data_IF_245710449685
#
_entry.id   IF_245710449685
#
_cell.length_a   1.000
_cell.length_b   1.000
_cell.length_c   1.000
_cell.angle_alpha   90.00
_cell.angle_beta   90.00
_cell.angle_gamma   90.00
#
_symmetry.space_group_name_H-M   'P 1'
#
loop_
_entity.id
_entity.type
_entity.pdbx_description
1 polymer ?
#
# COMPACT_ATOMS: atom_id res chain seq x y z
N UNK A 1 -55.70 -32.71 -36.31
CA UNK A 1 -54.10 -32.86 -36.41
C UNK A 1 -53.80 -32.13 -34.94
N UNK A 2 -53.17 -33.11 -33.87
CA UNK A 2 -52.71 -33.08 -32.58
C UNK A 2 -50.95 -32.92 -32.91
N UNK A 3 -50.97 -31.88 -31.61
CA UNK A 3 -49.15 -32.23 -31.43
C UNK A 3 -48.87 -30.73 -30.47
N UNK A 4 -49.48 -30.31 -29.62
CA UNK A 4 -48.61 -31.07 -27.79
C UNK A 4 -47.49 -30.69 -28.26
N UNK A 5 -47.04 -29.76 -27.31
CA UNK A 5 -46.05 -29.96 -26.06
C UNK A 5 -44.57 -28.59 -26.24
N UNK A 6 -44.48 -27.95 -25.27
CA UNK A 6 -43.28 -27.13 -23.89
C UNK A 6 -42.09 -27.30 -24.96
N UNK A 7 -40.86 -26.20 -25.17
CA UNK A 7 -40.33 -25.78 -24.27
C UNK A 7 -39.97 -23.90 -23.96
N UNK A 8 -40.43 -23.73 -23.28
CA UNK A 8 -39.74 -23.43 -21.77
C UNK A 8 -38.62 -22.73 -22.03
N UNK A 9 -38.16 -21.37 -21.47
CA UNK A 9 -37.13 -20.98 -20.66
C UNK A 9 -36.32 -20.08 -21.88
N UNK A 10 -36.23 -18.53 -21.47
CA UNK A 10 -35.01 -17.53 -21.06
C UNK A 10 -33.83 -18.07 -21.49
N UNK A 11 -33.32 -16.78 -22.60
CA UNK A 11 -32.25 -17.14 -22.39
C UNK A 11 -31.53 -15.59 -22.95
N UNK A 12 -32.41 -14.72 -22.05
CA UNK A 12 -31.04 -13.76 -21.12
C UNK A 12 -30.35 -13.89 -20.87
N UNK A 13 -28.43 -14.02 -21.93
CA UNK A 13 -27.44 -14.14 -21.63
C UNK A 13 -26.71 -12.64 -20.81
N UNK A 14 -27.19 -12.52 -19.83
CA UNK A 14 -26.56 -11.51 -19.02
C UNK A 14 -25.71 -12.46 -17.43
N UNK A 15 -24.62 -12.63 -18.08
CA UNK A 15 -23.81 -13.42 -16.39
C UNK A 15 -22.34 -14.18 -17.34
N UNK A 16 -21.53 -13.57 -17.15
CA UNK A 16 -20.32 -12.68 -16.18
C UNK A 16 -19.02 -12.60 -16.64
N UNK A 17 -18.35 -11.44 -16.78
CA UNK A 17 -17.35 -11.46 -15.39
C UNK A 17 -16.11 -10.67 -16.22
N UNK A 18 -16.14 -9.68 -16.55
CA UNK A 18 -14.69 -8.87 -16.72
C UNK A 18 -14.18 -8.05 -15.27
N UNK A 19 -14.76 -8.80 -14.41
CA UNK A 19 -14.07 -8.52 -13.06
C UNK A 19 -12.71 -8.81 -13.19
N UNK A 20 -12.11 -7.59 -14.34
CA UNK A 20 -9.78 -7.53 -14.44
C UNK A 20 -9.35 -6.74 -13.11
N UNK A 21 -9.82 -7.33 -11.97
CA UNK A 21 -9.14 -6.91 -11.11
C UNK A 21 -7.83 -8.16 -10.72
N UNK A 22 -6.78 -7.73 -11.13
CA UNK A 22 -5.76 -8.68 -11.00
C UNK A 22 -5.84 -9.28 -9.11
N UNK A 23 -6.58 -10.47 -9.31
CA UNK A 23 -6.21 -11.06 -7.57
C UNK A 23 -4.82 -11.38 -6.98
N UNK A 24 -4.30 -10.20 -7.07
CA UNK A 24 -3.57 -10.38 -6.19
C UNK A 24 -3.45 -11.23 -5.05
N UNK A 25 -2.53 -12.39 -5.06
CA UNK A 25 -2.79 -13.46 -4.06
C UNK A 25 -2.73 -13.11 -2.44
N UNK A 26 -3.62 -13.51 -1.56
CA UNK A 26 -3.42 -13.11 0.27
C UNK A 26 -2.00 -13.41 0.46
N UNK A 27 -1.57 -14.69 -0.14
CA UNK A 27 -0.36 -15.03 0.12
C UNK A 27 0.94 -13.93 -0.40
N UNK A 28 0.69 -13.37 -1.47
CA UNK A 28 1.81 -12.59 -2.14
C UNK A 28 1.71 -10.79 -1.51
N UNK A 29 0.86 -10.38 -0.76
CA UNK A 29 0.28 -9.66 0.00
C UNK A 29 1.28 -9.95 1.42
N UNK A 30 0.92 -11.05 1.88
CA UNK A 30 1.16 -11.36 3.12
C UNK A 30 2.92 -11.24 3.33
N UNK A 31 3.25 -11.98 1.70
CA UNK A 31 5.01 -11.90 1.75
C UNK A 31 5.58 -10.79 1.63
N UNK A 32 4.75 -9.72 1.11
CA UNK A 32 5.24 -8.54 0.44
C UNK A 32 5.24 -7.44 2.01
N UNK A 33 4.60 -7.62 2.38
CA UNK A 33 4.02 -6.83 3.77
C UNK A 33 5.36 -7.08 4.75
N UNK A 34 5.56 -8.91 5.27
CA UNK A 34 6.21 -9.67 6.33
C UNK A 34 7.99 -9.24 5.57
N UNK A 35 7.99 -9.05 4.42
CA UNK A 35 9.25 -8.83 3.75
C UNK A 35 10.04 -6.76 4.19
N UNK A 36 8.71 -5.79 3.81
CA UNK A 36 8.86 -4.13 4.20
C UNK A 36 8.79 -4.48 5.34
N UNK A 37 8.07 -4.88 6.68
CA UNK A 37 8.05 -4.78 7.64
C UNK A 37 9.86 -5.46 8.40
N UNK A 38 10.12 -6.09 8.27
CA UNK A 38 11.37 -7.01 8.63
C UNK A 38 12.82 -6.04 8.48
N UNK A 39 12.59 -5.10 7.18
CA UNK A 39 13.55 -4.71 6.43
C UNK A 39 14.23 -3.57 7.43
N UNK A 40 15.70 -3.80 8.03
CA UNK A 40 16.14 -2.48 8.19
C UNK A 40 15.98 -1.05 8.07
N UNK A 41 15.41 0.03 8.65
CA UNK A 41 15.79 1.36 8.04
C UNK A 41 16.70 1.82 7.54
N UNK A 42 17.79 1.20 7.94
CA UNK A 42 19.40 1.75 7.42
C UNK A 42 19.55 0.80 5.73
N UNK A 43 18.81 -0.21 5.68
CA UNK A 43 19.02 -0.47 4.15
C UNK A 43 17.91 0.33 3.15
N UNK A 44 17.04 0.81 4.22
CA UNK A 44 15.93 2.03 3.16
C UNK A 44 16.78 2.96 2.84
N UNK A 45 17.10 3.64 3.62
CA UNK A 45 17.99 4.90 3.82
C UNK A 45 18.77 5.47 5.00
N UNK A 46 20.01 5.32 4.15
CA UNK A 46 21.52 5.35 4.71
C UNK A 46 21.42 6.48 5.69
N UNK A 47 22.08 6.02 6.78
CA UNK A 47 22.18 6.77 8.50
C UNK A 47 21.23 6.41 9.20
N UNK A 48 20.44 5.99 8.89
CA UNK A 48 19.04 5.25 9.83
C UNK A 48 19.72 4.37 11.18
N UNK A 49 19.03 4.43 11.67
CA UNK A 49 19.41 3.32 12.34
C UNK A 49 19.36 1.67 12.36
N UNK A 50 19.81 0.73 12.57
CA UNK A 50 19.92 -0.65 12.42
C UNK A 50 18.53 -1.18 13.29
N UNK A 51 17.32 -1.26 12.64
CA UNK A 51 16.24 -1.36 13.41
C UNK A 51 15.53 -1.53 12.10
N UNK A 52 14.53 -2.66 12.39
CA UNK A 52 13.74 -3.00 11.49
C UNK A 52 12.48 -2.01 11.51
N UNK A 53 11.46 -1.74 10.26
CA UNK A 53 10.77 -0.72 9.74
C UNK A 53 9.81 -0.98 10.61
N UNK A 54 9.08 -1.85 10.81
CA UNK A 54 7.76 -2.00 12.16
C UNK A 54 8.24 -1.57 13.15
N UNK A 55 8.90 -1.80 13.86
CA UNK A 55 9.80 -1.55 15.29
C UNK A 55 9.69 0.02 14.87
N UNK A 56 10.46 0.66 14.14
CA UNK A 56 11.18 1.93 14.02
C UNK A 56 9.94 2.82 13.64
N UNK A 57 8.90 2.08 13.05
CA UNK A 57 7.66 3.18 12.17
C UNK A 57 7.01 3.66 13.86
N UNK A 58 6.42 2.38 14.15
CA UNK A 58 5.33 2.38 15.92
C UNK A 58 6.19 3.13 16.96
N UNK A 59 7.09 3.16 16.86
CA UNK A 59 8.04 4.14 17.21
C UNK A 59 8.17 5.80 17.30
N UNK A 60 8.15 5.57 16.20
CA UNK A 60 8.40 7.47 15.62
C UNK A 60 6.77 7.55 15.30
N UNK A 61 5.81 6.76 15.07
CA UNK A 61 4.48 7.49 15.17
C UNK A 61 3.99 7.03 16.81
N UNK A 62 4.64 6.92 17.52
CA UNK A 62 4.24 6.42 18.70
C UNK A 62 2.98 4.91 19.34
N UNK A 63 2.94 4.49 20.27
CA UNK A 63 2.06 3.52 20.65
C UNK A 63 0.89 3.48 20.59
N UNK A 64 -0.11 5.04 20.58
CA UNK A 64 -1.38 4.61 20.31
C UNK A 64 -1.93 4.63 19.07
N UNK A 65 -1.52 4.96 18.02
CA UNK A 65 -1.69 4.23 16.49
C UNK A 65 -1.97 3.52 16.22
N UNK A 66 -2.44 2.75 15.41
CA UNK A 66 -3.03 1.63 14.52
C UNK A 66 -2.16 1.87 13.45
N UNK A 67 -1.29 1.03 12.99
CA UNK A 67 -0.86 0.77 12.24
C UNK A 67 -1.17 -0.19 10.98
N UNK A 68 -1.84 0.34 9.40
CA UNK A 68 -2.79 -0.39 8.62
C UNK A 68 -1.25 -0.63 7.57
N UNK A 69 -1.71 -1.61 6.82
CA UNK A 69 -0.32 -1.90 6.07
C UNK A 69 -1.45 -2.83 4.59
N UNK A 70 -1.03 -2.29 3.94
CA UNK A 70 -1.78 -2.53 2.32
C UNK A 70 -0.42 -3.01 1.33
N UNK A 71 -1.07 -3.13 0.22
CA UNK A 71 0.19 -3.60 -1.11
C UNK A 71 -0.89 -3.44 -1.92
N UNK A 72 -0.24 -1.62 -2.27
CA UNK A 72 -0.63 -0.98 -3.83
C UNK A 72 0.44 -1.31 -5.23
N UNK A 73 0.16 -0.25 -5.94
CA UNK A 73 0.43 -0.12 -6.90
C UNK A 73 1.85 0.95 -7.38
N UNK A 74 1.88 1.86 -5.91
CA UNK A 74 2.32 3.04 -6.23
C UNK A 74 2.00 3.75 -6.46
N UNK A 75 0.52 4.10 -7.10
CA UNK A 75 -0.23 4.76 -7.64
C UNK A 75 0.11 5.12 -9.05
N UNK A 76 0.44 3.98 -9.58
CA UNK A 76 0.66 4.16 -10.83
C UNK A 76 -0.24 3.22 -11.71
N UNK A 77 -1.52 3.13 -11.55
CA UNK A 77 -2.32 2.85 -12.14
C UNK A 77 -3.22 3.92 -12.28
N UNK A 78 -4.17 4.36 -13.59
CA UNK A 78 -4.97 5.20 -13.91
C UNK A 78 -6.42 4.73 -14.25
N UNK A 79 -6.72 3.21 -13.94
CA UNK A 79 -7.49 2.74 -13.92
C UNK A 79 -8.34 2.83 -15.72
N UNK A 80 -7.49 2.76 -16.48
CA UNK A 80 -8.01 3.43 -18.29
C UNK A 80 -7.62 1.96 -18.69
N UNK A 81 -7.87 1.94 -20.30
CA UNK A 81 -7.48 0.45 -20.71
C UNK A 81 -5.86 0.42 -21.05
N UNK A 82 -5.00 1.49 -21.16
CA UNK A 82 -4.04 1.63 -20.99
C UNK A 82 -3.23 0.92 -19.72
N UNK A 83 -3.98 0.88 -18.97
CA UNK A 83 -3.32 -0.44 -17.54
C UNK A 83 -3.56 -1.53 -17.85
N UNK A 84 -3.81 -2.47 -18.97
CA UNK A 84 -4.38 -3.59 -19.66
C UNK A 84 -2.79 -4.16 -19.61
N UNK A 85 -2.56 -5.32 -18.85
CA UNK A 85 -1.53 -6.56 -18.74
C UNK A 85 -0.01 -6.01 -18.85
N UNK A 86 -0.23 -4.67 -18.30
CA UNK A 86 0.78 -4.12 -17.34
C UNK A 86 1.68 -4.58 -16.46
N UNK A 87 2.69 -4.39 -15.94
CA UNK A 87 3.44 -5.28 -14.52
C UNK A 87 3.78 -3.70 -13.88
N UNK A 88 2.73 -3.70 -13.02
CA UNK A 88 2.66 -2.27 -12.34
C UNK A 88 4.01 -2.48 -10.99
N UNK A 89 4.43 -1.87 -10.33
CA UNK A 89 5.62 -2.03 -9.49
C UNK A 89 4.77 -2.12 -8.11
N UNK A 90 5.16 -2.62 -7.25
CA UNK A 90 4.50 -3.31 -6.17
C UNK A 90 5.13 -2.61 -4.72
N UNK A 91 4.37 -1.81 -4.13
CA UNK A 91 4.62 -0.57 -3.30
C UNK A 91 3.93 -1.62 -1.71
N UNK A 92 4.62 -1.95 -0.73
CA UNK A 92 3.95 -2.18 0.81
C UNK A 92 4.05 -0.20 1.49
N UNK A 93 2.70 -0.01 1.47
CA UNK A 93 2.59 0.99 2.72
C UNK A 93 2.26 1.07 3.88
N UNK A 94 3.16 1.78 4.53
CA UNK A 94 2.65 1.30 5.98
C UNK A 94 1.78 2.80 6.62
N UNK A 95 0.85 2.40 7.00
CA UNK A 95 -0.47 3.81 7.55
C UNK A 95 -0.42 4.17 8.70
N UNK A 96 -0.37 5.22 9.45
CA UNK A 96 -0.77 5.50 10.69
C UNK A 96 -1.68 6.81 10.98
N UNK A 97 -3.21 6.58 11.32
CA UNK A 97 -3.89 7.60 10.58
C UNK A 97 -4.49 7.65 12.37
N UNK A 98 -5.11 8.80 12.57
CA UNK A 98 -6.24 9.19 13.60
C UNK A 98 -7.23 10.55 12.95
N UNK A 99 -7.92 11.03 13.24
CA UNK A 99 -8.42 12.38 13.35
C UNK A 99 -8.10 13.34 12.77
N UNK A 100 -6.74 13.92 13.26
CA UNK A 100 -5.76 15.10 12.89
C UNK A 100 -4.80 14.51 12.69
N UNK A 101 -4.16 13.26 12.11
CA UNK A 101 -3.21 13.09 11.66
C UNK A 101 -2.98 11.82 10.31
N UNK A 102 -2.04 11.69 9.53
CA UNK A 102 -2.85 10.92 8.46
C UNK A 102 -0.49 11.08 8.10
N UNK A 103 -0.49 9.64 8.40
CA UNK A 103 0.80 9.41 8.04
C UNK A 103 0.99 8.16 6.81
N UNK A 104 1.71 8.04 6.28
CA UNK A 104 2.31 7.33 4.76
C UNK A 104 3.37 6.87 4.54
N UNK A 105 4.08 5.66 4.51
CA UNK A 105 5.18 5.33 3.74
C UNK A 105 5.15 4.33 2.98
N UNK A 106 5.68 4.62 1.81
CA UNK A 106 5.30 3.63 0.55
C UNK A 106 6.54 3.22 0.31
N UNK A 107 7.11 2.03 0.65
CA UNK A 107 7.91 1.01 0.11
C UNK A 107 7.84 0.42 -1.32
N UNK A 108 8.81 0.65 -2.42
CA UNK A 108 8.47 -0.37 -3.62
C UNK A 108 9.40 -1.47 -3.53
N UNK A 109 8.64 -2.73 -3.33
CA UNK A 109 9.38 -3.97 -2.73
C UNK A 109 9.58 -5.26 -4.11
N UNK A 110 8.59 -4.63 -5.45
CA UNK A 110 9.08 -5.44 -6.62
C UNK A 110 8.32 -5.25 -7.92
N UNK A 111 7.47 -6.19 -8.25
CA UNK A 111 6.56 -6.07 -9.38
C UNK A 111 5.43 -6.73 -8.89
N UNK A 112 3.80 -6.77 -9.50
CA UNK A 112 3.21 -7.88 -9.04
C UNK A 112 3.31 -9.29 -10.04
N UNK A 113 3.74 -8.76 -10.96
CA UNK A 113 4.10 -10.39 -11.93
C UNK A 113 5.23 -11.34 -11.85
N UNK A 114 6.74 -10.15 -10.95
CA UNK A 114 7.46 -11.10 -10.30
C UNK A 114 7.83 -11.50 -9.38
N UNK A 115 6.67 -10.45 -7.93
CA UNK A 115 6.79 -10.77 -6.87
C UNK A 115 8.18 -9.32 -6.18
N UNK A 116 8.39 -10.47 -4.69
CA UNK A 116 9.53 -8.91 -4.46
C UNK A 116 10.87 -9.65 -5.07
N UNK A 117 11.32 -8.30 -5.52
CA UNK A 117 12.51 -8.02 -6.04
C UNK A 117 13.46 -7.13 -5.40
N UNK A 118 14.55 -8.19 -5.49
CA UNK A 118 15.71 -7.81 -4.62
C UNK A 118 16.30 -7.90 -3.35
N UNK A 119 17.00 -7.12 -2.39
CA UNK A 119 16.87 -7.36 -0.70
C UNK A 119 16.85 -6.25 -0.41
N UNK A 120 16.77 -5.44 -0.55
CA UNK A 120 16.36 -4.13 0.30
C UNK A 120 15.10 -3.20 -0.98
N UNK A 121 14.03 -3.02 -0.06
CA UNK A 121 12.99 -1.87 -0.92
C UNK A 121 13.35 -0.80 -0.74
N UNK A 122 12.73 -0.14 -2.14
CA UNK A 122 13.43 1.14 -1.75
C UNK A 122 11.95 1.95 -1.57
N UNK A 123 12.81 3.82 -1.01
CA UNK A 123 11.52 4.60 -0.68
C UNK A 123 11.00 5.33 -1.46
N UNK A 124 9.25 5.02 -1.71
CA UNK A 124 8.64 5.40 -3.03
C UNK A 124 8.28 6.70 -2.57
N UNK A 125 7.59 7.05 -1.25
CA UNK A 125 7.03 8.27 -0.69
C UNK A 125 6.96 8.20 0.87
N UNK A 126 6.96 9.47 1.43
CA UNK A 126 6.56 9.75 2.79
C UNK A 126 5.74 10.97 2.47
N UNK A 127 4.03 10.61 3.56
CA UNK A 127 3.36 11.81 3.51
C UNK A 127 3.12 11.70 5.00
N UNK A 128 2.78 13.31 5.25
CA UNK A 128 2.48 13.54 6.70
C UNK A 128 1.30 14.74 6.21
N UNK A 129 0.41 14.38 6.66
CA UNK A 129 -0.66 15.36 6.37
C UNK A 129 -0.99 15.45 8.56
N UNK A 130 -1.12 16.95 8.79
CA UNK A 130 -1.75 17.33 10.47
C UNK A 130 -3.25 18.10 9.87
N UNK A 131 -4.29 17.83 10.32
CA UNK A 131 -5.15 18.50 10.08
C UNK A 131 -6.09 18.87 8.88
N UNK A 132 -5.32 18.26 8.32
CA UNK A 132 -5.81 18.35 6.86
C UNK A 132 -4.75 18.46 5.85
N UNK A 133 -3.49 19.51 6.41
CA UNK A 133 -3.04 19.78 5.83
C UNK A 133 -1.64 19.37 5.77
N UNK A 134 -1.02 19.06 4.18
CA UNK A 134 0.40 18.09 3.76
C UNK A 134 1.39 18.65 4.23
N UNK A 135 1.94 18.25 5.01
CA UNK A 135 3.33 18.88 5.23
C UNK A 135 4.94 18.88 3.79
N UNK A 136 5.05 19.59 2.89
CA UNK A 136 5.94 19.20 2.05
C UNK A 136 7.33 19.08 2.43
N UNK A 137 7.46 19.55 3.59
CA UNK A 137 8.55 19.11 4.00
C UNK A 137 9.33 17.71 4.58
N UNK A 138 8.49 17.00 4.61
CA UNK A 138 8.71 15.30 4.81
C UNK A 138 9.03 14.49 3.64
N UNK A 139 10.65 14.10 3.07
CA UNK A 139 10.40 13.85 1.85
C UNK A 139 11.10 12.38 2.41
N UNK A 140 11.65 12.16 3.28
CA UNK A 140 12.46 11.27 3.70
C UNK A 140 12.08 10.61 5.15
N UNK A 141 12.96 9.29 5.53
CA UNK A 141 12.03 9.31 7.02
C UNK A 141 12.98 9.57 8.04
N UNK A 142 14.23 10.15 7.81
CA UNK A 142 14.63 10.70 8.80
C UNK A 142 13.70 12.47 9.18
N UNK A 143 12.96 12.64 8.48
CA UNK A 143 12.10 13.80 8.39
C UNK A 143 10.69 13.63 9.24
N UNK A 144 10.28 12.52 9.48
CA UNK A 144 9.65 12.26 10.53
C UNK A 144 9.87 12.65 11.66
N UNK A 145 10.59 12.03 12.41
CA UNK A 145 10.71 12.28 13.74
C UNK A 145 10.80 13.55 14.14
N UNK A 146 11.14 14.68 13.66
CA UNK A 146 11.60 16.05 13.98
C UNK A 146 9.88 16.75 13.73
N UNK A 147 9.21 16.24 12.93
CA UNK A 147 8.24 16.94 12.29
C UNK A 147 6.92 16.70 13.24
N UNK A 148 7.01 15.32 13.39
CA UNK A 148 6.01 15.47 14.61
C UNK A 148 6.33 15.46 16.11
N UNK A 149 7.93 15.93 16.47
CA UNK A 149 8.07 16.76 18.01
C UNK A 149 7.57 17.73 17.73
N UNK A 150 7.90 18.55 16.84
CA UNK A 150 7.41 19.78 16.30
C UNK A 150 5.79 20.16 16.57
N UNK A 151 4.82 19.22 16.67
CA UNK A 151 3.40 19.33 16.51
C UNK A 151 2.79 18.74 17.52
N UNK A 152 3.22 17.93 18.48
CA UNK A 152 2.43 16.95 19.12
C UNK A 152 2.53 18.05 20.67
N UNK A 153 3.19 18.62 20.66
CA UNK A 153 3.50 19.57 21.86
C UNK A 153 1.58 20.53 22.12
N UNK A 154 1.06 20.21 23.11
CA UNK A 154 -0.14 20.96 23.39
C UNK A 154 0.59 22.29 23.47
N UNK A 155 0.16 23.29 23.26
CA UNK A 155 -0.20 24.49 23.00
C UNK A 155 -1.53 24.46 24.89
#
# INVERSE_FOLDING_TARGET
MKYLIHISILLIVTFACFTGANAQSKKQNSAAIKFARATLVSNIEKGMPKMRFDTWFLQTVGPNLKITWEVNDCGEQTGTPADKGRDFPMCVEAIADSTDLHISVALGVGTFKRGIIGKNPDMRGVSLSIKGEVNSGVQKLSDLPPALSIKVVPN
#
